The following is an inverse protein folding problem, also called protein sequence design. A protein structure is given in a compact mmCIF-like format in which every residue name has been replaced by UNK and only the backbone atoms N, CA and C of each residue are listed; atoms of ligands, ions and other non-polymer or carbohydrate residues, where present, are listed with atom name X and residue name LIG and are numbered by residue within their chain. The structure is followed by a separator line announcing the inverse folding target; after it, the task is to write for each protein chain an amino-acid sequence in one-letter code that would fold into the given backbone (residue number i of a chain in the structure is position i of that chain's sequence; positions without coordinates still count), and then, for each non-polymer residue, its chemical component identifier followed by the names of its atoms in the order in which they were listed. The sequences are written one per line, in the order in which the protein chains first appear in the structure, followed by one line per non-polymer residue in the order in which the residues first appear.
data_IF_046856753169
#
_entry.id   IF_046856753169
#
_cell.length_a   1.000
_cell.length_b   1.000
_cell.length_c   1.000
_cell.angle_alpha   90.00
_cell.angle_beta   90.00
_cell.angle_gamma   90.00
#
_symmetry.space_group_name_H-M   'P 1'
#
loop_
_entity.id
_entity.type
_entity.pdbx_description
1 polymer ?
#
# COMPACT_ATOMS: atom_id res chain seq x y z
N UNK A 1 24.68 -17.17 9.92
CA UNK A 1 23.73 -16.63 9.16
C UNK A 1 23.64 -14.97 10.29
N UNK A 2 23.73 -13.96 9.84
CA UNK A 2 23.26 -12.92 10.35
C UNK A 2 22.09 -12.16 10.14
N UNK A 3 21.62 -12.14 11.50
CA UNK A 3 19.70 -11.35 11.10
C UNK A 3 19.74 -9.81 11.65
N UNK A 4 19.01 -9.43 10.64
CA UNK A 4 18.93 -7.52 10.35
C UNK A 4 16.99 -7.50 10.38
N UNK A 5 17.07 -6.82 11.73
CA UNK A 5 14.91 -6.31 11.77
C UNK A 5 14.85 -5.45 11.18
N UNK A 6 13.88 -4.93 10.25
CA UNK A 6 13.88 -3.99 9.76
C UNK A 6 12.17 -3.61 10.74
N UNK A 7 12.02 -2.01 10.97
CA UNK A 7 10.97 -1.87 12.21
C UNK A 7 10.60 -0.45 11.37
N UNK A 8 11.33 -0.07 10.31
CA UNK A 8 11.17 1.37 9.79
C UNK A 8 11.96 1.26 8.40
N UNK A 9 11.46 2.40 7.64
CA UNK A 9 12.26 2.88 6.30
C UNK A 9 13.70 3.14 6.40
N UNK A 10 13.75 3.85 7.40
CA UNK A 10 15.01 4.65 7.97
C UNK A 10 15.77 3.44 7.85
N UNK A 11 15.56 1.90 9.10
CA UNK A 11 16.82 0.76 8.82
C UNK A 11 17.06 0.27 8.16
N UNK A 12 15.83 0.61 6.66
CA UNK A 12 16.99 0.07 5.47
C UNK A 12 17.66 0.74 4.87
N UNK A 13 17.40 2.62 4.84
CA UNK A 13 18.21 3.23 4.54
C UNK A 13 19.48 3.10 4.99
N UNK A 14 20.03 2.89 6.35
CA UNK A 14 21.33 2.73 6.91
C UNK A 14 21.65 1.29 6.79
N UNK A 15 20.79 0.06 6.41
CA UNK A 15 20.99 -0.81 5.85
C UNK A 15 22.01 -0.74 4.46
N UNK A 16 20.83 -0.22 3.29
CA UNK A 16 21.51 0.29 2.15
C UNK A 16 23.25 1.08 2.12
N UNK A 17 23.12 2.29 3.05
CA UNK A 17 24.52 2.78 2.99
C UNK A 17 25.54 1.88 3.68
N UNK A 18 25.13 0.60 4.52
CA UNK A 18 26.35 -0.49 5.36
C UNK A 18 26.39 -1.53 4.28
N UNK A 19 25.86 -1.64 2.59
CA UNK A 19 25.36 -2.42 1.97
C UNK A 19 26.65 -3.51 0.91
N UNK A 20 27.70 -2.56 0.95
CA UNK A 20 28.90 -2.94 0.55
C UNK A 20 29.45 -3.65 1.40
N UNK A 21 29.99 -2.57 2.92
CA UNK A 21 30.85 -3.25 3.69
C UNK A 21 30.38 -4.79 4.27
N UNK A 22 28.72 -4.67 4.31
CA UNK A 22 28.03 -5.89 4.53
C UNK A 22 28.45 -7.07 3.31
N UNK A 23 28.09 -6.60 2.58
CA UNK A 23 28.18 -7.54 1.15
C UNK A 23 29.17 -8.39 0.62
N UNK A 24 30.28 -7.87 1.01
CA UNK A 24 32.28 -8.13 1.58
C UNK A 24 32.29 -9.70 2.22
N UNK A 25 31.20 -9.74 3.62
CA UNK A 25 31.58 -10.52 4.61
C UNK A 25 30.72 -12.04 3.63
N UNK A 26 31.70 -13.06 4.11
CA UNK A 26 31.08 -14.53 3.54
C UNK A 26 29.84 -15.28 4.25
N UNK A 27 29.34 -14.26 4.78
CA UNK A 27 27.92 -14.56 5.66
C UNK A 27 26.50 -14.57 5.08
N UNK A 28 25.25 -15.40 5.07
CA UNK A 28 24.95 -15.20 4.92
C UNK A 28 23.91 -13.94 5.86
N UNK A 29 22.84 -12.92 4.91
CA UNK A 29 22.54 -12.10 5.41
C UNK A 29 20.59 -12.24 5.52
N UNK A 30 19.86 -12.43 6.81
CA UNK A 30 18.91 -12.58 6.67
C UNK A 30 18.04 -11.16 6.81
N UNK A 31 17.39 -10.27 6.13
CA UNK A 31 16.65 -9.38 6.45
C UNK A 31 15.25 -9.92 6.67
N UNK A 32 14.93 -9.48 8.27
CA UNK A 32 13.43 -9.51 8.55
C UNK A 32 12.73 -7.96 8.58
N UNK A 33 12.19 -8.07 7.57
CA UNK A 33 11.57 -6.62 7.65
C UNK A 33 10.19 -7.00 8.68
N UNK A 34 9.86 -6.27 9.76
CA UNK A 34 8.79 -6.81 10.87
C UNK A 34 7.71 -5.65 10.61
N UNK A 35 8.11 -4.43 10.28
CA UNK A 35 6.88 -3.37 10.00
C UNK A 35 7.79 -1.81 9.36
N UNK A 36 6.73 -1.02 8.93
CA UNK A 36 6.57 0.00 8.45
C UNK A 36 5.97 1.02 9.23
N UNK A 37 6.29 2.33 9.21
CA UNK A 37 5.58 3.60 10.09
C UNK A 37 4.51 3.53 8.91
N UNK A 38 4.27 3.38 7.71
CA UNK A 38 3.35 3.81 6.75
C UNK A 38 2.78 2.96 5.85
N UNK A 39 1.65 3.03 5.50
CA UNK A 39 1.73 2.25 3.80
C UNK A 39 2.17 3.30 2.73
N UNK A 40 2.23 4.19 2.83
CA UNK A 40 2.65 5.80 2.26
C UNK A 40 4.36 5.38 1.84
N UNK A 41 4.69 4.90 2.97
CA UNK A 41 6.39 4.33 2.43
C UNK A 41 6.68 3.29 1.91
N UNK A 42 6.02 2.35 1.89
CA UNK A 42 6.24 0.95 1.28
C UNK A 42 6.96 0.74 -0.27
N UNK A 43 6.04 1.75 -0.95
CA UNK A 43 6.84 2.04 -2.21
C UNK A 43 8.08 2.47 -2.22
N UNK A 44 8.56 3.35 -1.46
CA UNK A 44 10.00 3.78 -1.49
C UNK A 44 11.00 2.62 -0.33
N UNK A 45 10.48 1.86 0.62
CA UNK A 45 10.96 0.97 1.03
C UNK A 45 11.17 -0.11 -0.09
N UNK A 46 10.05 -0.58 -0.71
CA UNK A 46 10.68 -1.77 -1.41
C UNK A 46 11.60 -1.00 -2.52
N UNK A 47 11.57 -0.02 -3.09
CA UNK A 47 12.40 0.54 -4.12
C UNK A 47 13.75 0.39 -3.73
N UNK A 48 13.99 0.64 -2.75
CA UNK A 48 15.99 0.00 -1.55
C UNK A 48 15.54 -1.00 -1.75
N UNK A 49 15.24 -1.52 -1.34
CA UNK A 49 15.30 -3.07 -0.38
C UNK A 49 15.45 -4.35 -1.52
N UNK A 50 14.03 -4.23 -2.64
CA UNK A 50 14.49 -5.07 -3.66
C UNK A 50 15.70 -5.15 -4.43
N UNK A 51 16.27 -3.96 -4.96
CA UNK A 51 17.87 -4.18 -5.67
C UNK A 51 18.70 -5.15 -5.09
N UNK A 52 18.85 -4.75 -3.39
CA UNK A 52 20.04 -5.46 -2.48
C UNK A 52 19.49 -6.81 -2.37
N UNK A 53 18.39 -7.17 -2.06
CA UNK A 53 18.20 -8.43 -2.27
C UNK A 53 18.28 -9.42 -3.48
N UNK A 54 17.80 -9.12 -4.98
CA UNK A 54 17.80 -9.68 -5.83
C UNK A 54 19.10 -9.69 -6.87
N UNK A 55 20.27 -8.70 -6.08
CA UNK A 55 21.28 -8.55 -7.23
C UNK A 55 22.58 -9.55 -6.07
N UNK A 56 22.24 -9.60 -4.83
CA UNK A 56 23.41 -10.66 -3.80
C UNK A 56 22.24 -11.78 -4.15
N UNK A 57 23.42 -13.21 -4.12
CA UNK A 57 23.37 -14.31 -3.27
C UNK A 57 22.80 -14.79 -1.86
N UNK A 58 23.94 -13.56 -1.37
CA UNK A 58 24.16 -13.73 0.32
C UNK A 58 22.99 -13.19 0.80
N UNK A 59 21.96 -12.31 0.18
CA UNK A 59 21.15 -11.87 0.84
C UNK A 59 19.39 -12.36 0.73
N UNK A 60 18.57 -12.01 1.97
CA UNK A 60 17.20 -12.75 1.77
C UNK A 60 16.39 -11.93 2.76
N UNK A 61 15.31 -11.83 2.28
CA UNK A 61 14.36 -11.21 3.02
C UNK A 61 12.60 -11.79 2.23
N UNK A 62 11.91 -12.96 3.38
CA UNK A 62 11.06 -13.86 3.15
C UNK A 62 10.05 -12.87 2.94
N UNK A 63 9.39 -11.39 3.70
CA UNK A 63 8.33 -10.55 3.44
C UNK A 63 8.70 -9.85 2.51
N UNK A 64 9.32 -9.93 1.31
CA UNK A 64 9.78 -8.96 0.18
C UNK A 64 8.53 -8.90 -0.86
N UNK A 65 8.04 -10.26 -1.15
CA UNK A 65 7.01 -10.34 -1.69
C UNK A 65 5.78 -9.32 -1.20
N UNK A 66 5.57 -9.58 0.00
CA UNK A 66 4.47 -8.93 0.91
C UNK A 66 5.13 -7.67 0.62
N UNK A 67 5.77 -6.75 0.89
CA UNK A 67 6.06 -5.74 0.51
C UNK A 67 5.97 -4.84 -1.04
N UNK A 68 6.24 -5.77 -1.38
CA UNK A 68 5.74 -5.71 -2.93
C UNK A 68 4.25 -5.37 -3.38
N UNK A 69 3.42 -6.38 -2.71
CA UNK A 69 1.67 -6.28 -3.23
C UNK A 69 1.68 -4.55 -1.81
N UNK A 70 2.40 -4.34 -0.76
CA UNK A 70 1.64 -3.26 0.21
C UNK A 70 2.62 -2.03 -0.55
N UNK A 71 3.73 -2.19 -1.36
CA UNK A 71 4.02 -0.99 -2.70
C UNK A 71 3.43 -0.76 -3.60
N UNK A 72 1.94 -1.86 -4.11
CA UNK A 72 1.15 -2.01 -4.87
C UNK A 72 0.26 -1.09 -4.61
N UNK A 73 -0.29 -1.41 -3.23
CA UNK A 73 -1.26 -0.16 -2.80
C UNK A 73 -1.16 0.83 -2.07
N UNK A 74 0.27 1.29 -1.73
CA UNK A 74 0.53 2.78 -1.68
C UNK A 74 0.62 3.19 -3.34
N UNK A 75 0.99 2.73 -4.19
CA UNK A 75 0.83 3.07 -5.78
C UNK A 75 -0.13 3.67 -6.07
N UNK A 76 -1.35 2.72 -6.08
CA UNK A 76 -3.39 2.82 -6.41
C UNK A 76 -3.52 4.19 -5.44
N UNK A 77 -3.38 3.72 -4.39
CA UNK A 77 -4.09 5.35 -3.49
C UNK A 77 -3.18 6.34 -3.58
N UNK A 78 -1.81 6.63 -3.99
CA UNK A 78 -1.29 8.06 -4.01
C UNK A 78 -1.71 8.56 -5.31
N UNK A 79 -1.78 7.72 -6.56
CA UNK A 79 -2.55 8.13 -7.44
C UNK A 79 -4.29 8.54 -6.91
N UNK A 80 -4.49 8.08 -6.24
CA UNK A 80 -6.03 8.84 -5.85
C UNK A 80 -6.05 9.49 -5.57
N UNK A 81 -4.95 9.90 -4.56
CA UNK A 81 -5.30 11.20 -3.91
C UNK A 81 -4.63 12.43 -4.63
N UNK A 82 -3.31 12.29 -5.49
CA UNK A 82 -2.96 13.20 -6.25
C UNK A 82 -3.76 13.76 -7.32
N UNK A 83 -3.73 12.13 -8.30
CA UNK A 83 -4.51 12.52 -9.93
C UNK A 83 -6.31 12.68 -9.90
N UNK A 84 -6.58 11.81 -9.34
CA UNK A 84 -8.24 11.19 -9.09
C UNK A 84 -8.88 12.18 -8.62
N UNK A 85 -8.95 12.59 -7.02
CA UNK A 85 -9.87 13.22 -6.11
C UNK A 85 -9.96 14.80 -6.28
N UNK A 86 -8.80 15.24 -6.77
CA UNK A 86 -8.72 16.83 -6.95
C UNK A 86 -9.42 17.37 -8.05
N UNK A 87 -9.47 16.19 -9.42
CA UNK A 87 -10.38 16.57 -10.32
C UNK A 87 -11.72 16.57 -9.94
N UNK A 88 -12.41 15.82 -9.03
CA UNK A 88 -13.49 15.83 -8.94
C UNK A 88 -14.23 16.74 -7.93
N UNK A 89 -12.99 17.53 -7.11
CA UNK A 89 -13.65 18.52 -6.01
C UNK A 89 -13.68 19.50 -6.92
N UNK A 90 -13.25 19.95 -8.05
CA UNK A 90 -13.25 21.51 -8.86
C UNK A 90 -14.55 21.38 -9.54
N UNK A 91 -15.63 20.66 -9.99
CA UNK A 91 -16.29 20.51 -10.89
C UNK A 91 -17.82 21.47 -9.97
N UNK A 92 -17.99 22.60 -11.01
CA UNK A 92 -19.18 23.64 -10.67
C UNK A 92 -20.38 23.41 -11.15
N UNK A 93 -20.46 22.90 -12.15
CA UNK A 93 -22.16 23.05 -12.38
C UNK A 93 -22.19 21.81 -13.35
N UNK A 94 -21.44 21.06 -14.29
CA UNK A 94 -21.71 19.63 -15.13
C UNK A 94 -20.24 18.92 -14.85
N UNK A 95 -20.18 17.93 -15.23
CA UNK A 95 -19.77 16.78 -15.35
C UNK A 95 -18.39 16.89 -16.59
N UNK A 96 -17.17 17.51 -16.48
CA UNK A 96 -16.33 17.72 -17.41
C UNK A 96 -15.54 16.47 -17.81
N UNK A 97 -15.34 16.54 -18.84
CA UNK A 97 -14.58 15.18 -19.82
C UNK A 97 -13.55 14.40 -18.62
N UNK A 98 -12.49 15.15 -18.12
CA UNK A 98 -11.99 14.98 -17.11
C UNK A 98 -12.38 14.26 -15.31
N UNK A 99 -13.54 14.53 -15.24
CA UNK A 99 -14.33 14.22 -13.88
C UNK A 99 -14.56 13.01 -14.87
N UNK A 100 -15.38 12.49 -15.85
CA UNK A 100 -15.68 11.39 -16.29
C UNK A 100 -14.38 10.10 -16.34
N UNK A 101 -13.30 11.06 -16.63
CA UNK A 101 -12.43 10.08 -16.69
C UNK A 101 -11.75 9.45 -15.34
N UNK A 102 -11.93 10.35 -13.92
CA UNK A 102 -11.37 10.42 -13.11
C UNK A 102 -12.47 9.48 -12.48
N UNK A 103 -13.77 9.58 -12.59
CA UNK A 103 -14.65 8.48 -12.21
C UNK A 103 -14.30 7.12 -12.83
N UNK A 104 -13.99 6.65 -13.99
CA UNK A 104 -13.24 5.53 -14.39
C UNK A 104 -12.32 5.20 -13.76
N UNK A 105 -11.65 6.04 -13.35
CA UNK A 105 -10.00 5.76 -12.75
C UNK A 105 -10.31 5.07 -11.62
N UNK A 106 -11.30 6.31 -10.47
CA UNK A 106 -11.73 5.91 -9.54
C UNK A 106 -12.06 3.99 -9.20
N UNK A 107 -13.09 3.73 -10.52
CA UNK A 107 -14.13 2.75 -10.31
C UNK A 107 -12.42 1.66 -10.50
N UNK A 108 -11.34 1.79 -11.58
CA UNK A 108 -10.62 0.20 -11.68
C UNK A 108 -9.59 0.21 -10.67
N UNK A 109 -9.75 1.65 -10.15
CA UNK A 109 -8.46 1.85 -8.87
C UNK A 109 -9.36 0.99 -7.76
N UNK A 110 -10.49 1.26 -7.41
CA UNK A 110 -11.37 0.12 -6.27
C UNK A 110 -11.28 -1.33 -6.69
N UNK A 111 -11.35 -1.81 -8.26
CA UNK A 111 -10.93 -3.41 -8.37
C UNK A 111 -9.35 -3.90 -8.32
N UNK A 112 -8.75 -3.00 -8.14
CA UNK A 112 -7.36 -3.43 -8.26
C UNK A 112 -6.35 -3.20 -6.65
N UNK A 113 -7.46 -2.46 -5.95
CA UNK A 113 -7.35 -2.22 -4.63
C UNK A 113 -7.77 -3.46 -4.08
N UNK A 114 -8.90 -3.96 -4.41
CA UNK A 114 -9.33 -5.43 -3.42
C UNK A 114 -8.49 -6.09 -4.13
N UNK A 115 -8.01 -6.74 -5.44
CA UNK A 115 -6.91 -7.33 -5.79
C UNK A 115 -5.38 -7.77 -5.19
N UNK A 116 -5.08 -6.35 -4.70
CA UNK A 116 -3.40 -5.84 -3.98
C UNK A 116 -4.40 -6.45 -2.31
N UNK A 117 -5.29 -6.49 -2.06
CA UNK A 117 -5.87 -6.72 -0.77
C UNK A 117 -5.88 -7.81 -0.39
N UNK A 118 -6.41 -8.66 -1.63
CA UNK A 118 -6.54 -10.37 -1.24
C UNK A 118 -5.06 -11.06 -1.61
N UNK A 119 -4.24 -10.35 -2.23
CA UNK A 119 -2.47 -10.79 -2.33
C UNK A 119 -2.15 -10.21 -0.78
N UNK A 120 -2.38 -9.39 -0.29
CA UNK A 120 -1.67 -9.38 0.73
C UNK A 120 -2.11 -9.87 1.91
N UNK A 121 -3.68 -10.51 2.10
CA UNK A 121 -4.12 -10.79 2.86
C UNK A 121 -3.37 -12.70 3.14
N UNK A 122 -3.47 -12.63 1.34
CA UNK A 122 -2.53 -14.39 1.30
C UNK A 122 -1.42 -14.61 1.86
N UNK A 123 -0.41 -12.71 1.54
CA UNK A 123 0.80 -13.08 2.09
C UNK A 123 1.46 -13.03 3.47
N UNK A 124 0.10 -12.18 4.05
CA UNK A 124 0.17 -12.53 5.74
C UNK A 124 -0.08 -13.68 6.01
N UNK A 125 -1.37 -14.48 5.54
CA UNK A 125 -1.08 -16.06 6.24
C UNK A 125 -2.75 -15.28 7.17
N UNK A 126 -3.59 -16.79 7.32
CA UNK A 126 -5.34 -16.79 7.89
C UNK A 126 -5.03 -15.95 9.14
N UNK A 127 -4.32 -15.79 10.10
CA UNK A 127 -4.18 -15.86 11.51
C UNK A 127 -3.89 -14.18 11.94
N UNK A 128 -3.53 -13.60 10.80
CA UNK A 128 -3.02 -12.17 10.89
C UNK A 128 -3.86 -11.39 9.91
N UNK A 129 -4.46 -11.98 9.01
CA UNK A 129 -5.56 -11.46 8.20
C UNK A 129 -6.80 -10.62 8.70
N UNK A 130 -6.94 -11.50 9.82
CA UNK A 130 -8.27 -10.99 10.05
C UNK A 130 -8.23 -9.51 11.11
N UNK A 131 -7.44 -9.58 11.83
CA UNK A 131 -7.06 -8.06 12.82
C UNK A 131 -6.44 -7.11 12.04
N UNK A 132 -6.17 -7.39 10.50
CA UNK A 132 -4.66 -6.09 9.75
C UNK A 132 -5.72 -5.39 9.79
N UNK A 133 -5.42 -3.98 10.05
CA UNK A 133 -5.86 -2.73 10.15
C UNK A 133 -5.81 -2.32 8.43
N UNK A 134 -5.07 -2.75 7.71
CA UNK A 134 -4.98 -2.05 6.47
C UNK A 134 -5.80 -2.89 5.67
N UNK A 135 -5.32 -4.06 5.53
CA UNK A 135 -6.72 -4.81 5.01
C UNK A 135 -8.03 -4.74 4.85
N UNK A 136 -8.96 -4.07 6.30
CA UNK A 136 -10.22 -3.32 6.52
C UNK A 136 -10.34 -2.08 5.88
N UNK A 137 -9.30 -0.88 6.49
CA UNK A 137 -8.98 0.15 5.49
C UNK A 137 -9.07 0.29 3.86
N UNK A 138 -8.28 -0.79 3.48
CA UNK A 138 -8.26 -0.71 2.11
C UNK A 138 -9.24 -1.35 1.45
N UNK A 139 -10.51 -2.28 1.98
CA UNK A 139 -11.59 -2.40 1.79
C UNK A 139 -12.59 -1.40 1.69
N UNK A 140 -12.85 -0.70 2.98
CA UNK A 140 -13.64 0.05 2.93
C UNK A 140 -13.34 1.22 2.12
N UNK A 141 -11.85 1.41 1.75
CA UNK A 141 -11.75 2.28 0.58
C UNK A 141 -12.38 1.76 -0.81
N UNK A 142 -12.46 0.88 -0.92
CA UNK A 142 -12.53 0.22 -2.25
C UNK A 142 -13.82 -0.15 -2.37
N UNK A 143 -14.45 -0.31 -1.71
CA UNK A 143 -15.76 0.02 -1.12
C UNK A 143 -16.32 1.44 -1.78
N UNK A 144 -15.90 2.20 -0.80
CA UNK A 144 -16.58 3.87 -1.10
C UNK A 144 -16.37 4.63 -2.55
N UNK A 145 -15.06 3.98 -3.29
CA UNK A 145 -14.48 4.32 -4.05
C UNK A 145 -15.70 3.69 -5.58
N UNK A 146 -16.01 2.47 -5.71
CA UNK A 146 -16.78 1.73 -6.44
C UNK A 146 -17.87 2.43 -6.21
N UNK A 147 -18.97 2.82 -5.01
CA UNK A 147 -20.42 3.02 -4.33
C UNK A 147 -20.31 4.42 -5.72
N UNK A 148 -19.35 5.51 -5.04
CA UNK A 148 -19.39 6.66 -5.45
C UNK A 148 -19.29 6.89 -7.20
N UNK A 149 -18.51 6.16 -7.69
CA UNK A 149 -18.49 6.02 -8.96
C UNK A 149 -19.80 5.64 -9.85
N UNK A 150 -20.40 4.59 -9.53
CA UNK A 150 -21.26 3.45 -9.55
C UNK A 150 -22.52 4.77 -9.42
N UNK A 151 -22.78 5.42 -8.36
CA UNK A 151 -23.80 6.43 -8.25
C UNK A 151 -23.64 7.69 -9.25
N UNK A 152 -22.67 8.04 -9.57
CA UNK A 152 -22.61 8.85 -10.09
C UNK A 152 -22.89 8.66 -11.89
N UNK A 153 -21.98 7.72 -12.03
CA UNK A 153 -22.48 7.04 -13.26
C UNK A 153 -23.36 6.56 -13.71
N UNK A 154 -24.48 6.71 -12.90
CA UNK A 154 -26.39 6.11 -12.93
C UNK A 154 -26.69 7.03 -12.98
N UNK A 155 -26.51 8.28 -12.49
CA UNK A 155 -27.42 9.79 -12.64
C UNK A 155 -28.02 9.50 -11.06
N UNK A 156 -27.40 8.78 -10.00
CA UNK A 156 -28.11 8.73 -8.67
C UNK A 156 -27.48 9.89 -7.37
N UNK A 157 -26.64 10.53 -8.40
CA UNK A 157 -25.23 11.52 -7.30
C UNK A 157 -25.31 12.76 -8.23
N UNK A 158 -25.86 13.41 -7.42
CA UNK A 158 -25.68 14.84 -8.15
C UNK A 158 -24.02 15.64 -8.02
N UNK A 159 -23.43 16.56 -8.57
CA UNK A 159 -22.37 17.40 -8.07
C UNK A 159 -21.81 17.50 -6.64
N UNK A 160 -23.24 17.99 -5.86
CA UNK A 160 -23.08 18.56 -4.73
C UNK A 160 -22.72 16.79 -3.57
N UNK A 161 -23.50 16.02 -4.00
CA UNK A 161 -23.10 14.68 -3.28
C UNK A 161 -21.65 13.90 -3.70
N UNK A 162 -21.11 14.68 -5.05
CA UNK A 162 -20.33 13.97 -5.45
C UNK A 162 -19.02 15.01 -5.05
N UNK A 163 -18.99 16.35 -4.46
CA UNK A 163 -18.17 16.72 -3.30
C UNK A 163 -17.86 16.89 -2.35
N UNK A 164 -19.51 15.84 -1.28
CA UNK A 164 -19.19 15.78 0.42
C UNK A 164 -18.82 14.18 -0.34
N UNK A 165 -19.03 13.12 -1.23
CA UNK A 165 -18.35 11.65 -0.81
C UNK A 165 -16.92 12.13 -1.58
N UNK A 166 -16.40 13.12 -2.35
CA UNK A 166 -15.08 13.25 -2.88
C UNK A 166 -14.17 13.78 -1.23
N UNK A 167 -14.70 14.01 -0.66
CA UNK A 167 -14.12 14.91 0.53
C UNK A 167 -14.15 13.41 1.76
N UNK A 168 -15.21 12.91 1.74
CA UNK A 168 -15.06 11.81 2.47
C UNK A 168 -13.84 10.95 2.25
N UNK A 169 -13.93 10.96 0.88
CA UNK A 169 -12.59 9.82 0.23
C UNK A 169 -11.40 10.07 0.26
N UNK A 170 -11.40 11.61 0.20
CA UNK A 170 -10.04 12.55 1.02
C UNK A 170 -9.14 11.68 2.09
N UNK A 171 -10.25 12.11 2.53
CA UNK A 171 -9.62 11.63 4.55
C UNK A 171 -9.32 9.93 4.65
N UNK A 172 -10.45 9.38 3.94
CA UNK A 172 -10.13 8.03 4.04
C UNK A 172 -9.31 7.28 3.46
N UNK A 173 -8.25 7.92 2.28
CA UNK A 173 -7.43 7.66 1.53
C UNK A 173 -5.98 8.40 2.29
N UNK A 174 -6.29 8.99 2.81
CA UNK A 174 -4.81 9.68 3.93
C UNK A 174 -5.08 8.78 5.35
N UNK A 175 -6.12 8.57 6.01
CA UNK A 175 -6.15 7.15 6.76
C UNK A 175 -5.88 5.71 6.46
N UNK A 176 -6.01 5.64 5.03
CA UNK A 176 -5.52 4.60 4.61
C UNK A 176 -3.24 4.34 4.32
N UNK A 177 -3.68 5.87 4.06
CA UNK A 177 -1.65 6.03 3.46
C UNK A 177 -0.79 5.95 4.90
N UNK A 178 -1.27 6.48 5.65
CA UNK A 178 -1.09 6.74 7.06
C UNK A 178 -1.09 5.35 8.08
N UNK A 179 -1.45 4.48 7.60
CA UNK A 179 -1.66 3.23 8.43
C UNK A 179 -0.30 2.62 8.74
N UNK A 180 0.25 2.26 10.21
CA UNK A 180 1.05 1.37 10.12
C UNK A 180 0.79 -0.27 9.32
N UNK A 181 2.13 -0.41 9.07
CA UNK A 181 2.41 -1.36 8.11
C UNK A 181 3.04 -2.85 9.02
N UNK A 182 2.56 -3.59 9.53
CA UNK A 182 2.99 -5.06 10.09
C UNK A 182 3.58 -6.38 9.18
N UNK A 183 4.21 -6.44 8.72
CA UNK A 183 4.95 -8.01 8.31
C UNK A 183 4.68 -9.32 9.40
N UNK A 184 4.85 -10.63 8.57
CA UNK A 184 4.79 -11.65 9.48
C UNK A 184 6.02 -11.52 10.34
N UNK A 185 6.36 -11.93 11.36
CA UNK A 185 7.77 -12.35 11.90
C UNK A 185 7.43 -14.06 12.29
N UNK A 186 8.75 -14.22 11.28
CA UNK A 186 8.57 -15.59 11.29
C UNK A 186 9.08 -16.46 12.80
N UNK A 187 9.35 -15.60 13.58
CA UNK A 187 9.80 -16.33 15.37
C UNK A 187 8.26 -16.23 15.96
N UNK A 188 7.52 -15.74 15.71
CA UNK A 188 6.29 -15.48 16.80
C UNK A 188 5.73 -16.82 16.39
N UNK A 189 5.70 -17.96 15.95
CA UNK A 189 5.62 -19.11 15.54
C UNK A 189 6.48 -20.21 16.04
N UNK A 190 7.85 -19.50 16.86
CA UNK A 190 8.80 -20.62 17.18
C UNK A 190 8.47 -20.63 18.77
N UNK A 191 7.26 -21.00 19.16
CA UNK A 191 6.94 -21.44 20.55
C UNK A 191 6.16 -23.09 20.13
N UNK A 192 7.31 -23.84 20.02
CA UNK A 192 7.27 -25.32 20.44
C UNK A 192 8.21 -26.33 19.37
#
# INVERSE_FOLDING_TARGET
MMVYKIHSHAHIQDLQARADELGHSNKSMLVNLVSLESVCIARKSYALLCPLIMESRSWACPELDSLSVVAGLSLEIQKLEHDVLPQLMVQEAKLEEGALEALLLMKNSAITLLDLRKCFQLSLGVLLAEEDLVLARVKELSIMLKDTADDVLKGNCDIVCLQERAQSLVKLVTDVLETPVRFCDPDEYSDE
#
